data_IF_747062116747
#
_entry.id   IF_747062116747
#
_cell.length_a   1.000
_cell.length_b   1.000
_cell.length_c   1.000
_cell.angle_alpha   90.00
_cell.angle_beta   90.00
_cell.angle_gamma   90.00
#
_symmetry.space_group_name_H-M   'P 1'
#
loop_
_entity.id
_entity.type
_entity.pdbx_description
1 polymer ?
#
# COMPACT_ATOMS: atom_id res chain seq x y z
N UNK A 1 -18.48 20.16 7.39
CA UNK A 1 -18.25 18.02 7.57
C UNK A 1 -17.13 17.83 5.73
N UNK A 2 -16.27 17.21 6.49
CA UNK A 2 -15.57 16.72 5.16
C UNK A 2 -14.81 15.70 5.53
N UNK A 3 -16.08 14.40 5.68
CA UNK A 3 -15.69 13.02 5.94
C UNK A 3 -14.38 12.52 4.57
N UNK A 4 -13.41 12.87 4.65
CA UNK A 4 -12.48 12.06 3.77
C UNK A 4 -12.14 10.92 4.30
N UNK A 5 -12.95 9.87 3.90
CA UNK A 5 -12.71 8.27 3.99
C UNK A 5 -11.41 8.02 4.60
N UNK A 6 -11.88 8.02 6.41
CA UNK A 6 -10.80 7.46 7.38
C UNK A 6 -10.68 5.97 6.88
N UNK A 7 -10.55 5.68 5.71
CA UNK A 7 -9.74 4.07 5.39
C UNK A 7 -8.49 4.14 5.49
N UNK A 8 -7.99 4.02 6.71
CA UNK A 8 -6.65 3.38 7.03
C UNK A 8 -6.28 2.31 6.12
N UNK A 9 -5.11 2.38 5.24
CA UNK A 9 -4.53 1.52 4.56
C UNK A 9 -3.25 0.79 5.36
N UNK A 10 -2.72 -0.14 4.66
CA UNK A 10 -0.91 -0.63 5.47
C UNK A 10 -1.04 -1.30 6.80
N UNK A 11 -0.19 -2.05 6.63
CA UNK A 11 0.22 -2.19 8.43
C UNK A 11 0.33 -0.78 8.80
N UNK A 12 1.08 0.35 8.30
CA UNK A 12 0.74 1.23 9.43
C UNK A 12 -0.33 2.12 9.57
N UNK A 13 -1.38 1.58 9.45
CA UNK A 13 -2.95 2.31 8.96
C UNK A 13 -2.52 3.83 8.86
N UNK A 14 -2.72 3.93 8.14
CA UNK A 14 -2.29 5.36 7.13
C UNK A 14 -3.29 5.86 6.10
N UNK A 15 -4.31 7.12 6.05
CA UNK A 15 -4.85 7.06 5.07
C UNK A 15 -3.95 7.12 4.24
N UNK A 16 -4.88 7.14 2.78
CA UNK A 16 -4.73 7.40 1.31
C UNK A 16 -3.89 8.60 1.26
N UNK A 17 -2.81 8.63 0.76
CA UNK A 17 -1.87 10.07 0.19
C UNK A 17 -2.01 10.01 -1.06
N UNK A 18 -2.15 10.63 -2.09
CA UNK A 18 -1.81 10.96 -3.45
C UNK A 18 -0.90 10.82 -3.86
N UNK A 19 0.24 11.63 -3.06
CA UNK A 19 1.76 12.13 -3.23
C UNK A 19 2.84 10.61 -2.64
N UNK A 20 1.98 9.62 -1.79
CA UNK A 20 2.76 8.53 -1.90
C UNK A 20 2.21 7.34 -2.67
N UNK A 21 3.54 6.40 -3.15
CA UNK A 21 3.56 5.00 -3.61
C UNK A 21 2.78 4.46 -2.94
N UNK A 22 1.99 3.48 -3.23
CA UNK A 22 1.11 1.93 -2.65
C UNK A 22 1.35 1.22 -3.57
N UNK A 23 1.72 -0.05 -3.07
CA UNK A 23 1.47 -1.31 -4.19
C UNK A 23 0.33 -2.16 -3.69
N UNK A 24 -0.77 -3.06 -4.39
CA UNK A 24 -1.38 -3.52 -4.37
C UNK A 24 -1.39 -4.76 -3.78
N UNK A 25 -2.09 -5.72 -3.19
CA UNK A 25 -1.47 -6.89 -3.16
C UNK A 25 -2.41 -8.43 -3.85
N UNK A 26 -1.78 -8.88 -4.70
CA UNK A 26 -2.46 -9.35 -5.17
C UNK A 26 -3.55 -11.16 -4.95
N UNK A 27 -2.80 -11.08 -3.07
CA UNK A 27 -3.97 -12.31 -2.56
C UNK A 27 -5.17 -11.55 -1.77
N UNK A 28 -4.76 -10.75 -0.84
CA UNK A 28 -6.26 -9.81 0.00
C UNK A 28 -6.50 -8.58 -0.65
N UNK A 29 -5.89 -8.41 -2.08
CA UNK A 29 -6.54 -6.75 -2.66
C UNK A 29 -6.05 -5.53 -1.59
N UNK A 30 -5.19 -6.10 -0.88
CA UNK A 30 -4.93 -4.62 0.28
C UNK A 30 -4.32 -3.19 -0.17
N UNK A 31 -4.00 -2.39 0.09
CA UNK A 31 -2.95 -1.67 -0.35
C UNK A 31 -1.91 -1.48 0.85
N UNK A 32 -0.59 -1.32 0.50
CA UNK A 32 0.81 -1.06 0.88
C UNK A 32 1.31 -0.45 0.98
N UNK A 33 2.30 0.32 1.58
CA UNK A 33 3.42 1.33 1.19
C UNK A 33 4.38 0.18 1.07
N UNK A 34 5.39 0.39 -0.17
CA UNK A 34 6.50 -0.94 -0.70
C UNK A 34 7.82 -0.82 0.28
N UNK A 35 7.57 0.29 1.53
CA UNK A 35 8.88 1.25 2.74
C UNK A 35 8.36 0.59 3.45
N UNK A 36 6.94 0.19 3.84
CA UNK A 36 6.27 -0.51 5.24
C UNK A 36 6.36 -2.44 4.86
N UNK A 37 6.76 -2.44 3.84
CA UNK A 37 7.15 -4.07 3.58
C UNK A 37 8.58 -4.29 2.94
N UNK A 38 9.28 -3.67 3.43
CA UNK A 38 10.83 -3.29 3.14
C UNK A 38 10.69 -3.35 1.29
N UNK A 39 10.20 -2.89 0.53
CA UNK A 39 10.76 -2.87 -0.74
C UNK A 39 10.50 -1.47 -1.06
N UNK A 40 11.90 -0.92 -2.27
CA UNK A 40 12.05 0.16 -2.95
C UNK A 40 10.64 0.78 -3.38
N UNK A 41 10.51 2.06 -3.66
CA UNK A 41 9.41 2.67 -4.38
C UNK A 41 9.82 2.42 -6.08
N UNK A 42 11.04 2.44 -6.22
CA UNK A 42 11.40 1.70 -8.15
C UNK A 42 11.18 0.44 -8.04
N UNK A 43 11.09 -0.02 -7.11
CA UNK A 43 11.00 -1.82 -7.29
C UNK A 43 9.10 -1.73 -7.53
N UNK A 44 8.30 -1.09 -7.02
CA UNK A 44 6.99 -0.94 -7.57
C UNK A 44 6.41 -0.99 -9.42
N UNK A 45 7.41 -0.62 -9.65
CA UNK A 45 6.93 -0.46 -10.88
C UNK A 45 7.97 -1.36 -11.96
N UNK A 46 8.94 -2.59 -11.01
CA UNK A 46 9.34 -3.63 -11.87
C UNK A 46 8.38 -4.86 -11.05
N UNK A 47 7.71 -4.65 -10.40
CA UNK A 47 6.98 -6.01 -9.58
C UNK A 47 5.35 -5.72 -10.69
N UNK A 48 4.95 -6.88 -10.77
CA UNK A 48 4.01 -7.39 -11.55
C UNK A 48 3.17 -8.04 -10.59
N UNK A 49 3.33 -8.54 -9.79
CA UNK A 49 2.58 -9.27 -9.14
C UNK A 49 3.19 -9.33 -7.34
N UNK A 50 2.84 -8.45 -6.68
CA UNK A 50 2.81 -7.95 -5.03
C UNK A 50 2.26 -9.24 -4.16
N UNK A 51 3.12 -10.27 -2.86
CA UNK A 51 1.91 -10.49 -2.15
C UNK A 51 3.00 -9.78 -0.56
N UNK A 52 2.08 -9.25 0.13
CA UNK A 52 2.63 -8.84 1.47
C UNK A 52 3.04 -10.47 2.24
N UNK A 53 3.40 -9.37 3.04
CA UNK A 53 4.14 -10.79 4.50
C UNK A 53 2.74 -11.25 5.32
N UNK A 54 2.16 -10.74 5.02
CA UNK A 54 0.77 -11.66 5.86
C UNK A 54 -0.05 -12.43 5.64
N UNK A 55 -0.17 -12.13 4.38
CA UNK A 55 -0.78 -13.31 3.63
C UNK A 55 0.26 -14.81 3.15
#
# INVERSE_FOLDING_TARGET
ETTQDDKLYCLCKTPYDEDKVMIACDRCDEWYHPGCVGMLEVEVDLVDQFICNNC
#
